data_IF_484922953944
#
_entry.id   IF_484922953944
#
_cell.length_a   1.000
_cell.length_b   1.000
_cell.length_c   1.000
_cell.angle_alpha   90.00
_cell.angle_beta   90.00
_cell.angle_gamma   90.00
#
_symmetry.space_group_name_H-M   'P 1'
#
loop_
_entity.id
_entity.type
_entity.pdbx_description
1 polymer ?
#
# COMPACT_ATOMS: atom_id res chain seq x y z
N UNK A 1 1.73 -0.59 13.23
CA UNK A 1 0.40 -1.31 13.02
C UNK A 1 -0.94 -0.25 13.18
N UNK A 2 -1.26 0.50 14.62
CA UNK A 2 -2.80 0.60 14.69
C UNK A 2 -3.25 1.83 14.00
N UNK A 3 -1.88 2.77 13.37
CA UNK A 3 -2.34 3.65 12.52
C UNK A 3 -2.27 3.34 10.99
N UNK A 4 -1.82 2.17 10.51
CA UNK A 4 -1.83 1.58 9.37
C UNK A 4 -3.79 1.22 9.01
N UNK A 5 -3.95 0.23 10.63
CA UNK A 5 -4.75 -0.28 10.51
C UNK A 5 -6.31 1.08 10.72
N UNK A 6 -6.16 1.88 11.55
CA UNK A 6 -7.53 3.53 11.42
C UNK A 6 -6.57 4.00 9.88
N UNK A 7 -5.95 4.25 8.85
CA UNK A 7 -5.65 4.87 7.36
C UNK A 7 -6.98 3.88 7.14
N UNK A 8 -6.88 2.40 6.89
CA UNK A 8 -7.78 1.74 5.85
C UNK A 8 -9.14 2.05 6.10
N UNK A 9 -9.48 1.94 7.87
CA UNK A 9 -10.85 2.37 7.88
C UNK A 9 -11.10 3.68 7.36
N UNK A 10 -10.53 4.64 7.44
CA UNK A 10 -10.44 6.31 7.04
C UNK A 10 -10.68 6.23 5.29
N UNK A 11 -9.53 5.60 5.03
CA UNK A 11 -9.69 5.56 3.35
C UNK A 11 -10.88 4.69 3.03
N UNK A 12 -11.27 3.87 3.69
CA UNK A 12 -12.65 3.02 2.97
C UNK A 12 -14.12 4.38 3.20
N UNK A 13 -13.89 4.85 4.16
CA UNK A 13 -14.77 5.76 4.33
C UNK A 13 -15.31 6.88 3.45
N UNK A 14 -13.87 7.14 2.93
CA UNK A 14 -13.61 8.41 2.93
C UNK A 14 -13.74 8.19 0.82
N UNK A 15 -13.89 7.23 0.44
CA UNK A 15 -13.68 6.37 -1.05
C UNK A 15 -15.54 6.23 -0.72
N UNK A 16 -16.06 5.55 0.04
CA UNK A 16 -17.38 5.67 0.25
C UNK A 16 -18.26 7.40 0.15
N UNK A 17 -17.55 8.08 0.84
CA UNK A 17 -18.40 9.43 0.51
C UNK A 17 -18.12 9.97 -0.72
N UNK A 18 -16.79 9.89 -1.34
CA UNK A 18 -16.73 10.00 -2.39
C UNK A 18 -18.05 9.69 -3.69
N UNK A 19 -18.06 8.69 -3.74
CA UNK A 19 -19.07 7.93 -4.64
C UNK A 19 -20.45 8.41 -4.23
N UNK A 20 -20.93 8.83 -3.09
CA UNK A 20 -22.07 9.29 -2.95
C UNK A 20 -22.52 10.79 -2.96
N UNK A 21 -21.03 12.10 -2.48
CA UNK A 21 -20.87 13.29 -2.99
C UNK A 21 -20.48 13.90 -3.92
N UNK A 22 -19.94 13.04 -4.89
CA UNK A 22 -18.97 13.82 -5.51
C UNK A 22 -19.72 14.36 -6.62
N UNK A 23 -19.41 15.41 -7.34
CA UNK A 23 -20.31 16.50 -8.31
C UNK A 23 -19.23 16.58 -9.65
N UNK A 24 -19.52 16.03 -10.48
CA UNK A 24 -18.67 16.45 -12.06
C UNK A 24 -19.58 17.28 -12.33
N UNK A 25 -19.23 18.43 -12.95
CA UNK A 25 -18.98 19.62 -13.64
C UNK A 25 -18.68 19.34 -15.06
N UNK A 26 -19.78 20.09 -16.30
CA UNK A 26 -18.99 19.75 -17.50
C UNK A 26 -20.37 19.45 -18.18
N UNK A 27 -20.54 19.14 -19.79
CA UNK A 27 -21.14 17.68 -20.39
C UNK A 27 -20.76 17.71 -20.92
N UNK A 28 -21.27 16.87 -21.86
CA UNK A 28 -20.84 15.79 -22.80
C UNK A 28 -20.05 15.77 -23.79
N UNK A 29 -20.61 17.11 -24.55
CA UNK A 29 -20.03 17.49 -25.39
C UNK A 29 -18.90 18.44 -25.73
N UNK A 30 -17.98 17.91 -24.60
CA UNK A 30 -16.42 18.41 -24.84
C UNK A 30 -15.83 17.78 -23.65
N UNK A 31 -14.23 18.00 -23.81
CA UNK A 31 -13.79 17.05 -22.89
C UNK A 31 -14.06 17.54 -21.73
N UNK A 32 -14.01 16.68 -20.89
CA UNK A 32 -14.27 16.81 -19.40
C UNK A 32 -13.65 16.91 -18.28
N UNK A 33 -12.47 17.39 -18.09
CA UNK A 33 -11.72 17.77 -17.18
C UNK A 33 -11.63 17.04 -15.80
N UNK A 34 -13.10 17.80 -15.26
CA UNK A 34 -13.59 17.20 -14.25
C UNK A 34 -13.93 16.54 -13.78
N UNK A 35 -14.65 15.79 -15.28
CA UNK A 35 -14.45 13.95 -14.82
C UNK A 35 -13.40 13.51 -14.65
N UNK A 36 -12.26 13.67 -15.94
CA UNK A 36 -10.94 12.94 -15.14
C UNK A 36 -10.14 13.39 -14.21
N UNK A 37 -10.41 14.28 -13.57
CA UNK A 37 -9.45 14.88 -12.19
C UNK A 37 -10.58 13.72 -11.00
N UNK A 38 -11.97 13.80 -11.18
CA UNK A 38 -12.59 12.39 -10.40
C UNK A 38 -12.18 10.87 -10.58
N UNK A 39 -11.84 10.52 -11.73
CA UNK A 39 -11.68 9.22 -11.88
C UNK A 39 -10.40 8.93 -11.65
N UNK A 40 -9.28 9.88 -11.49
CA UNK A 40 -8.51 9.58 -11.10
C UNK A 40 -8.13 9.89 -9.19
N UNK A 41 -8.76 10.46 -8.72
CA UNK A 41 -9.21 10.61 -7.22
C UNK A 41 -9.97 9.08 -6.79
N UNK A 42 -10.94 9.00 -7.86
CA UNK A 42 -11.56 7.69 -7.06
C UNK A 42 -10.45 6.00 -7.04
N UNK A 43 -9.78 6.64 -8.63
CA UNK A 43 -8.30 5.12 -8.58
C UNK A 43 -7.44 5.82 -7.33
N UNK A 44 -7.49 6.50 -6.86
CA UNK A 44 -5.99 7.02 -5.35
C UNK A 44 -6.74 6.49 -4.62
N UNK A 45 -8.19 6.03 -4.38
CA UNK A 45 -8.37 5.96 -3.21
C UNK A 45 -8.05 4.32 -2.64
N UNK A 46 -8.32 3.22 -4.16
CA UNK A 46 -8.16 1.98 -4.45
C UNK A 46 -6.32 1.67 -4.22
N UNK A 47 -5.75 2.35 -4.50
CA UNK A 47 -4.05 2.42 -4.27
C UNK A 47 -3.81 2.74 -3.55
N UNK A 48 -4.25 3.43 -2.72
CA UNK A 48 -3.76 4.20 -0.88
C UNK A 48 -4.12 3.08 0.18
N UNK A 49 -5.60 2.93 0.15
CA UNK A 49 -6.22 1.57 0.42
C UNK A 49 -5.31 0.27 0.46
N UNK A 50 -4.85 -0.24 -0.81
CA UNK A 50 -3.95 -1.07 -1.33
C UNK A 50 -2.47 -1.03 -0.36
N UNK A 51 -1.61 -0.05 -0.60
CA UNK A 51 -0.80 0.18 0.34
C UNK A 51 -0.96 0.18 1.45
N UNK A 52 -1.53 0.73 2.10
CA UNK A 52 -1.83 0.70 3.86
C UNK A 52 -2.14 -1.10 3.91
N UNK A 53 -3.02 -1.76 3.05
CA UNK A 53 -2.95 -3.51 3.25
C UNK A 53 -1.72 -3.94 3.16
N UNK A 54 -1.02 -3.42 2.30
CA UNK A 54 0.43 -4.32 1.95
C UNK A 54 1.41 -3.89 3.01
N UNK A 55 1.19 -2.68 3.61
CA UNK A 55 2.10 -1.97 4.31
C UNK A 55 1.68 -3.15 6.04
N UNK A 56 0.24 -3.15 6.29
CA UNK A 56 0.20 -3.54 7.09
C UNK A 56 0.71 -5.00 7.32
N UNK A 57 0.37 -5.77 6.11
CA UNK A 57 0.55 -7.07 5.57
C UNK A 57 2.42 -7.69 5.97
N UNK A 58 2.94 -6.46 5.63
CA UNK A 58 4.80 -6.45 5.77
C UNK A 58 4.96 -6.32 7.08
N UNK A 59 5.37 -7.46 8.04
CA UNK A 59 5.87 -6.79 9.16
C UNK A 59 7.30 -7.03 10.02
N UNK A 60 7.89 -6.26 9.07
CA UNK A 60 9.10 -5.93 9.23
C UNK A 60 9.83 -4.35 8.86
N UNK A 61 10.64 -4.12 9.24
CA UNK A 61 11.34 -2.97 8.08
C UNK A 61 12.54 -3.16 7.36
N UNK A 62 12.02 -2.34 6.23
CA UNK A 62 13.24 -3.28 4.73
C UNK A 62 12.99 -2.11 3.89
N UNK A 63 13.95 -0.98 3.62
CA UNK A 63 14.47 0.11 2.78
C UNK A 63 13.68 0.59 3.65
N UNK A 64 12.77 1.28 2.52
CA UNK A 64 11.78 2.80 2.70
C UNK A 64 10.52 2.12 3.26
N UNK A 65 10.66 0.76 3.33
CA UNK A 65 9.25 0.33 4.20
C UNK A 65 9.85 0.25 6.15
N UNK A 66 9.33 1.37 6.25
CA UNK A 66 9.92 1.29 7.77
C UNK A 66 9.10 1.65 9.23
N UNK A 67 7.99 -0.16 9.72
CA UNK A 67 7.64 0.20 10.96
C UNK A 67 8.43 0.45 12.44
N UNK A 68 7.72 1.55 13.13
CA UNK A 68 8.44 1.58 14.19
C UNK A 68 8.61 0.51 15.21
N UNK A 69 7.48 -0.26 15.30
CA UNK A 69 7.93 -1.38 16.01
C UNK A 69 8.82 -2.64 15.32
N UNK A 70 9.74 -2.73 14.51
CA UNK A 70 10.27 -3.30 13.54
C UNK A 70 11.71 -2.82 13.13
N UNK A 71 12.19 -1.77 14.50
CA UNK A 71 13.77 -0.87 14.14
C UNK A 71 14.36 -1.20 15.31
N UNK A 72 15.58 -1.29 14.99
CA UNK A 72 16.47 -1.78 16.75
C UNK A 72 16.51 -0.69 17.36
N UNK A 73 17.02 -0.89 18.33
CA UNK A 73 17.20 -0.18 19.09
C UNK A 73 18.17 1.35 18.62
N UNK A 74 19.42 0.92 17.98
CA UNK A 74 20.01 1.84 17.09
C UNK A 74 19.46 2.49 15.85
N UNK A 75 18.43 2.27 15.56
CA UNK A 75 17.65 3.03 14.61
C UNK A 75 17.81 2.26 13.47
N UNK A 76 18.09 0.88 13.18
CA UNK A 76 18.23 0.54 12.02
C UNK A 76 17.30 -0.29 11.65
N UNK A 77 17.06 -0.63 10.50
CA UNK A 77 15.76 -1.41 9.74
C UNK A 77 16.12 -3.24 10.34
N UNK A 78 15.09 -3.71 11.05
CA UNK A 78 14.89 -5.25 11.87
C UNK A 78 13.76 -5.40 10.73
N UNK A 79 14.70 -6.52 9.59
CA UNK A 79 14.63 -7.34 8.37
C UNK A 79 14.07 -8.89 9.33
N UNK A 80 13.02 -9.52 8.41
CA UNK A 80 12.52 -10.62 8.96
C UNK A 80 12.72 -11.61 7.75
N UNK A 81 14.13 -11.98 7.19
CA UNK A 81 13.99 -12.26 6.43
C UNK A 81 14.15 -13.48 5.85
N UNK A 82 13.89 -14.58 6.92
CA UNK A 82 12.72 -15.59 6.88
C UNK A 82 11.34 -15.73 6.67
N UNK A 83 10.41 -14.86 6.90
CA UNK A 83 9.27 -14.47 6.68
C UNK A 83 8.94 -13.73 5.62
N UNK A 84 10.01 -12.37 5.26
CA UNK A 84 9.45 -11.66 4.42
C UNK A 84 10.29 -11.21 3.23
N UNK A 85 11.54 -12.73 2.61
CA UNK A 85 11.93 -12.17 1.26
C UNK A 85 11.42 -12.74 0.31
N UNK A 86 10.12 -11.86 -0.25
CA UNK A 86 9.19 -12.26 -1.26
C UNK A 86 8.88 -11.23 -1.45
N UNK A 87 8.90 -10.98 -2.97
CA UNK A 87 7.98 -9.95 -3.62
C UNK A 87 6.38 -9.68 -3.77
N UNK A 88 5.54 -8.66 -3.15
CA UNK A 88 4.64 -8.82 -2.90
C UNK A 88 3.56 -8.11 -4.22
N UNK A 89 2.75 -8.93 -4.80
CA UNK A 89 1.88 -9.01 -5.86
C UNK A 89 0.31 -8.92 -5.51
N UNK A 90 -0.67 -7.96 -5.89
CA UNK A 90 -1.36 -7.98 -5.18
C UNK A 90 -2.72 -7.97 -6.28
N UNK A 91 -3.56 -9.24 -6.22
CA UNK A 91 -4.29 -9.11 -7.10
C UNK A 91 -5.70 -8.71 -7.16
N UNK A 92 -6.54 -7.63 -7.86
CA UNK A 92 -8.01 -7.41 -7.57
C UNK A 92 -8.93 -8.14 -7.33
N UNK A 93 -9.30 -8.36 -6.86
CA UNK A 93 -10.54 -9.04 -6.59
C UNK A 93 -11.89 -8.95 -7.04
N UNK A 94 -12.40 -7.84 -7.31
CA UNK A 94 -13.82 -7.29 -7.60
C UNK A 94 -14.36 -6.70 -6.33
N UNK A 95 -13.36 -6.70 -5.09
CA UNK A 95 -12.93 -5.70 -4.03
C UNK A 95 -12.32 -4.83 -3.92
N UNK A 96 -11.89 -3.86 -3.83
CA UNK A 96 -10.42 -3.07 -3.27
C UNK A 96 -10.48 -3.29 -1.75
N UNK A 97 -11.04 -3.99 -1.11
CA UNK A 97 -10.95 -3.55 0.58
C UNK A 97 -10.46 -5.49 0.65
N UNK A 98 -10.10 -5.97 -0.59
CA UNK A 98 -10.62 -7.80 0.02
C UNK A 98 -9.28 -8.27 -1.43
N UNK A 99 -8.33 -7.39 -1.67
CA UNK A 99 -7.14 -7.59 -2.64
C UNK A 99 -6.62 -9.33 -2.21
N UNK A 100 -5.71 -9.74 -3.35
CA UNK A 100 -5.54 -11.63 -2.93
C UNK A 100 -3.85 -11.16 -2.94
N UNK A 101 -3.09 -11.77 -1.97
CA UNK A 101 -1.76 -11.67 -2.09
C UNK A 101 -1.05 -12.87 -2.73
N UNK A 102 -0.23 -12.27 -3.94
CA UNK A 102 0.58 -13.52 -4.95
C UNK A 102 2.47 -12.98 -4.31
N UNK A 103 2.57 -14.24 -3.79
CA UNK A 103 4.13 -14.06 -3.55
C UNK A 103 5.20 -14.94 -4.29
N UNK A 104 5.77 -14.01 -4.81
CA UNK A 104 7.35 -14.60 -5.48
C UNK A 104 8.40 -14.36 -4.19
N UNK A 105 8.61 -15.64 -4.43
CA UNK A 105 10.03 -15.58 -3.11
C UNK A 105 10.89 -15.32 -3.82
N UNK A 106 12.23 -14.91 -3.03
CA UNK A 106 13.57 -14.17 -3.95
C UNK A 106 14.52 -15.21 -3.41
N UNK A 107 15.16 -15.64 -4.43
CA UNK A 107 16.38 -16.71 -4.17
C UNK A 107 17.47 -16.24 -4.26
N UNK A 108 18.71 -16.04 -3.23
CA UNK A 108 19.72 -15.54 -3.29
C UNK A 108 20.95 -16.49 -3.28
N UNK A 109 21.25 -16.47 -5.21
CA UNK A 109 22.33 -17.87 -5.15
C UNK A 109 23.81 -17.48 -5.20
N UNK A 110 24.08 -15.97 -5.68
CA UNK A 110 25.68 -15.70 -5.43
C UNK A 110 26.23 -14.78 -4.07
N UNK A 111 24.95 -14.28 -3.73
CA UNK A 111 25.22 -12.91 -2.33
C UNK A 111 23.86 -13.11 -1.66
N UNK A 112 24.27 -13.39 -0.11
CA UNK A 112 24.07 -13.35 0.94
C UNK A 112 22.82 -12.66 1.75
N UNK A 113 21.40 -12.41 1.74
CA UNK A 113 21.37 -11.33 2.44
C UNK A 113 21.94 -11.06 3.87
N UNK A 114 22.54 -10.01 4.21
CA UNK A 114 23.12 -9.39 5.67
C UNK A 114 22.27 -7.69 5.66
N UNK A 115 22.85 -8.00 7.17
CA UNK A 115 22.20 -6.44 7.71
C UNK A 115 23.04 -5.41 6.87
N UNK A 116 22.44 -4.59 6.57
CA UNK A 116 23.23 -3.43 5.68
C UNK A 116 23.02 -1.91 7.16
N UNK A 117 24.17 -1.69 7.05
CA UNK A 117 23.92 -0.53 7.97
C UNK A 117 25.09 0.66 7.36
N UNK A 118 24.33 1.79 7.52
CA UNK A 118 24.58 2.88 6.99
C UNK A 118 25.82 4.20 8.03
N UNK A 119 25.62 3.56 9.04
CA UNK A 119 26.82 4.17 9.74
C UNK A 119 28.38 4.53 9.97
#
# INVERSE_FOLDING_TARGET
EKALKVAIVEIQQLREQFWQQVKVTGTDTELNQTLERAGRVADFFELAELMCIDALTREESCGCHAREEHITEDGEAQRHDDDFSYVSAWQYSGNASLPSLHKEELHFEFVRPNTRNYR
#
